data_IF_784397172109
#
_entry.id   IF_784397172109
#
_cell.length_a   1.000
_cell.length_b   1.000
_cell.length_c   1.000
_cell.angle_alpha   90.00
_cell.angle_beta   90.00
_cell.angle_gamma   90.00
#
_symmetry.space_group_name_H-M   'P 1'
#
loop_
_entity.id
_entity.type
_entity.pdbx_description
1 polymer ?
#
# COMPACT_ATOMS: atom_id res chain seq x y z
N UNK A 1 -29.23 -17.44 -3.51
CA UNK A 1 -28.16 -16.38 -3.55
C UNK A 1 -27.14 -16.88 -4.58
N UNK A 2 -27.46 -17.03 -6.01
CA UNK A 2 -26.83 -17.59 -6.83
C UNK A 2 -25.85 -16.16 -7.75
N UNK A 3 -25.71 -15.22 -7.77
CA UNK A 3 -24.80 -14.53 -8.39
C UNK A 3 -24.43 -13.09 -7.71
N UNK A 4 -23.62 -14.00 -6.46
CA UNK A 4 -22.78 -13.16 -5.86
C UNK A 4 -21.42 -13.76 -5.29
N UNK A 5 -20.19 -13.44 -6.44
CA UNK A 5 -18.85 -13.75 -6.13
C UNK A 5 -18.22 -12.91 -5.66
N UNK A 6 -17.94 -13.21 -4.08
CA UNK A 6 -16.96 -12.55 -3.06
C UNK A 6 -15.38 -12.86 -3.71
N UNK A 7 -14.72 -11.92 -3.13
CA UNK A 7 -13.20 -11.85 -3.73
C UNK A 7 -12.95 -11.07 -2.03
N UNK A 8 -11.71 -12.43 -1.41
CA UNK A 8 -10.95 -12.26 0.01
C UNK A 8 -9.78 -11.58 -0.90
N UNK A 9 -9.94 -10.19 -0.98
CA UNK A 9 -8.14 -9.34 -1.38
C UNK A 9 -7.13 -9.64 -0.25
N UNK A 10 -7.29 -10.26 0.30
CA UNK A 10 -6.29 -10.35 1.66
C UNK A 10 -5.18 -9.20 2.17
N UNK A 11 -6.25 -8.06 1.74
CA UNK A 11 -5.74 -6.71 2.27
C UNK A 11 -6.53 -5.89 2.48
N UNK A 12 -5.90 -4.51 2.60
CA UNK A 12 -7.22 -3.31 2.77
C UNK A 12 -6.36 -2.41 2.29
N UNK A 13 -7.45 -1.35 2.98
CA UNK A 13 -7.51 0.09 2.00
C UNK A 13 -7.55 0.41 0.74
N UNK A 14 -6.18 1.02 -0.38
CA UNK A 14 -6.21 0.71 -1.84
C UNK A 14 -5.38 -0.62 -2.49
N UNK A 15 -4.88 -1.40 -1.65
CA UNK A 15 -4.90 -2.41 -1.53
C UNK A 15 -6.21 -3.11 -2.53
N UNK A 16 -7.50 -2.87 -1.54
CA UNK A 16 -8.92 -3.16 -2.30
C UNK A 16 -9.21 -2.73 -3.56
N UNK A 17 -8.62 -1.24 -3.48
CA UNK A 17 -9.15 -0.41 -4.43
C UNK A 17 -8.33 -0.85 -5.63
N UNK A 18 -7.30 -1.42 -5.65
CA UNK A 18 -6.72 -1.76 -7.17
C UNK A 18 -6.87 -3.20 -7.20
N UNK A 19 -7.63 -3.75 -6.25
CA UNK A 19 -8.35 -4.87 -7.45
C UNK A 19 -10.02 -4.78 -8.04
N UNK A 20 -10.53 -3.75 -6.86
CA UNK A 20 -11.75 -3.51 -7.21
C UNK A 20 -11.87 -2.32 -8.54
N UNK A 21 -10.85 -1.78 -9.03
CA UNK A 21 -10.68 -0.76 -10.32
C UNK A 21 -10.39 -1.97 -11.49
N UNK A 22 -9.59 -3.21 -11.02
CA UNK A 22 -9.46 -3.90 -12.02
C UNK A 22 -10.40 -4.64 -12.39
N UNK A 23 -11.16 -5.01 -11.28
CA UNK A 23 -12.60 -6.11 -11.67
C UNK A 23 -13.43 -5.17 -12.28
N UNK A 24 -13.91 -3.47 -11.93
CA UNK A 24 -14.43 -2.68 -12.51
C UNK A 24 -13.94 -2.51 -14.29
N UNK A 25 -12.97 -2.75 -14.56
CA UNK A 25 -12.36 -2.30 -15.82
C UNK A 25 -12.55 -3.38 -16.52
N UNK A 26 -12.24 -4.49 -16.32
CA UNK A 26 -13.03 -5.89 -16.98
C UNK A 26 -14.39 -6.55 -16.70
N UNK A 27 -14.80 -6.02 -16.03
CA UNK A 27 -16.54 -5.83 -15.76
C UNK A 27 -16.83 -5.29 -17.22
N UNK A 28 -16.41 -4.01 -17.62
CA UNK A 28 -17.05 -2.99 -18.52
C UNK A 28 -16.07 -3.44 -19.94
N UNK A 29 -15.38 -4.10 -19.94
CA UNK A 29 -14.93 -4.85 -21.32
C UNK A 29 -15.98 -6.16 -21.73
N UNK A 30 -16.69 -6.57 -20.79
CA UNK A 30 -18.21 -7.50 -20.77
C UNK A 30 -17.45 -8.81 -22.00
N UNK A 31 -16.18 -9.63 -21.92
CA UNK A 31 -15.63 -10.04 -22.27
C UNK A 31 -16.09 -11.33 -21.02
N UNK A 32 -16.01 -11.48 -20.18
CA UNK A 32 -15.68 -12.35 -18.92
C UNK A 32 -17.30 -11.92 -17.81
N UNK A 33 -17.42 -13.22 -17.91
CA UNK A 33 -18.42 -13.37 -16.11
C UNK A 33 -18.19 -13.21 -15.18
N UNK A 34 -18.99 -12.47 -13.91
CA UNK A 34 -19.00 -12.41 -12.83
C UNK A 34 -17.90 -13.51 -12.09
N UNK A 35 -18.05 -14.85 -12.60
CA UNK A 35 -17.22 -15.58 -11.66
C UNK A 35 -15.78 -15.74 -12.24
N UNK A 36 -15.50 -15.44 -13.74
CA UNK A 36 -13.95 -15.27 -13.98
C UNK A 36 -13.55 -14.10 -13.33
N UNK A 37 -14.03 -13.11 -13.63
CA UNK A 37 -13.39 -12.13 -12.81
C UNK A 37 -14.01 -12.09 -11.27
N UNK A 38 -13.95 -12.83 -10.75
CA UNK A 38 -13.28 -13.64 -8.94
C UNK A 38 -12.28 -14.29 -8.75
N UNK A 39 -12.07 -15.46 -10.24
CA UNK A 39 -11.27 -16.38 -10.35
C UNK A 39 -9.97 -15.00 -10.56
N UNK A 40 -10.02 -14.60 -11.72
CA UNK A 40 -8.66 -13.31 -11.86
C UNK A 40 -8.30 -12.53 -11.08
N UNK A 41 -9.30 -11.77 -10.17
CA UNK A 41 -9.18 -11.40 -9.05
C UNK A 41 -8.34 -12.35 -8.17
N UNK A 42 -8.75 -13.25 -7.89
CA UNK A 42 -7.83 -14.20 -6.89
C UNK A 42 -6.37 -14.72 -6.77
N UNK A 43 -6.32 -14.45 -8.40
CA UNK A 43 -5.03 -14.66 -9.07
C UNK A 43 -3.80 -13.07 -8.84
N UNK A 44 -4.39 -12.35 -9.26
CA UNK A 44 -4.41 -11.07 -9.17
C UNK A 44 -3.74 -10.47 -7.67
N UNK A 45 -4.40 -10.84 -7.03
CA UNK A 45 -4.18 -10.73 -5.27
C UNK A 45 -2.89 -11.10 -5.10
N UNK A 46 -2.13 -12.46 -5.73
CA UNK A 46 -1.07 -12.35 -5.35
C UNK A 46 -0.03 -12.05 -5.86
N UNK A 47 -0.11 -10.54 -6.71
CA UNK A 47 0.69 -9.69 -7.43
C UNK A 47 1.27 -8.48 -6.57
N UNK A 48 -0.26 -8.40 -5.65
CA UNK A 48 -0.72 -7.20 -5.03
C UNK A 48 0.75 -6.98 -3.71
N UNK A 49 1.10 -5.58 -4.20
CA UNK A 49 2.60 -4.99 -3.35
C UNK A 49 2.03 -3.65 -2.24
N UNK A 50 1.98 -4.39 -1.27
CA UNK A 50 1.57 -3.38 0.03
C UNK A 50 2.25 -2.88 0.90
N UNK A 51 2.72 -1.54 1.37
CA UNK A 51 3.44 -1.53 1.97
C UNK A 51 3.25 -0.18 2.44
N UNK A 52 4.08 -0.01 3.76
CA UNK A 52 3.57 1.58 4.05
C UNK A 52 4.72 1.85 5.28
N UNK A 53 5.44 3.11 5.46
CA UNK A 53 6.21 3.99 6.23
C UNK A 53 5.38 4.61 7.11
N UNK A 54 5.17 4.22 8.68
CA UNK A 54 4.75 5.09 9.61
C UNK A 54 6.08 6.33 10.22
N UNK A 55 5.29 7.36 10.19
CA UNK A 55 5.88 8.08 11.59
C UNK A 55 6.12 7.47 13.09
N UNK A 56 5.13 7.20 13.33
CA UNK A 56 4.63 7.13 15.05
C UNK A 56 4.26 5.63 15.16
N UNK A 57 5.00 4.66 15.47
CA UNK A 57 4.91 3.76 15.40
C UNK A 57 3.62 2.75 17.08
N UNK A 58 3.35 4.21 17.75
CA UNK A 58 2.61 3.92 18.90
C UNK A 58 1.36 3.77 18.33
N UNK A 59 1.07 4.34 17.14
CA UNK A 59 -0.76 3.95 17.03
C UNK A 59 -0.93 2.64 16.22
N UNK A 60 0.17 2.08 15.27
CA UNK A 60 -0.44 0.25 15.38
C UNK A 60 0.23 -0.39 16.48
N UNK A 61 1.04 -0.41 17.64
CA UNK A 61 0.63 -0.72 19.03
C UNK A 61 -0.35 -0.96 19.66
N UNK A 62 -0.76 0.66 19.63
CA UNK A 62 -2.23 0.29 20.46
C UNK A 62 -3.49 0.32 19.98
N UNK A 63 -3.05 0.12 18.82
CA UNK A 63 -4.18 -0.60 17.69
C UNK A 63 -4.00 -2.05 17.70
N UNK A 64 -3.28 -2.67 18.01
CA UNK A 64 -3.07 -3.86 18.23
C UNK A 64 -3.18 -4.85 16.78
N UNK A 65 -3.00 -4.21 15.00
CA UNK A 65 -2.88 -4.75 14.28
C UNK A 65 -1.79 -4.81 13.57
N UNK A 66 -0.72 -5.22 14.08
CA UNK A 66 0.84 -5.25 14.04
C UNK A 66 1.64 -5.96 15.16
N UNK A 67 1.31 -7.22 15.07
CA UNK A 67 1.69 -7.87 16.68
C UNK A 67 3.69 -7.96 16.28
N UNK A 68 3.96 -8.21 15.19
CA UNK A 68 5.70 -7.43 15.06
C UNK A 68 6.42 -6.73 15.28
N UNK A 69 5.06 -5.44 15.29
CA UNK A 69 5.41 -4.00 15.57
C UNK A 69 5.62 -3.83 17.45
N UNK A 70 4.82 -5.00 18.27
CA UNK A 70 4.84 -5.01 19.51
C UNK A 70 6.09 -5.80 19.67
N UNK A 71 6.99 -6.40 19.05
CA UNK A 71 8.08 -7.13 19.44
C UNK A 71 9.21 -6.14 19.40
N UNK A 72 8.92 -5.10 18.76
CA UNK A 72 10.83 -4.37 18.48
C UNK A 72 11.04 -3.58 19.67
N UNK A 73 10.13 -3.74 20.88
CA UNK A 73 10.87 -3.39 22.36
C UNK A 73 10.49 -1.52 22.19
N UNK A 74 11.35 -0.91 23.41
CA UNK A 74 10.96 0.59 23.59
C UNK A 74 12.02 1.40 23.14
N UNK A 75 13.47 0.60 22.51
CA UNK A 75 14.38 1.67 21.76
C UNK A 75 13.81 2.15 20.41
N UNK A 76 12.97 2.53 20.18
CA UNK A 76 12.35 2.49 18.85
C UNK A 76 12.44 4.55 18.69
N UNK A 77 12.59 5.49 18.94
CA UNK A 77 12.38 6.72 19.06
C UNK A 77 13.39 7.50 17.77
N UNK A 78 13.68 7.08 17.01
CA UNK A 78 14.42 6.90 15.75
C UNK A 78 14.12 6.05 14.73
N UNK A 79 13.50 5.00 14.52
CA UNK A 79 13.12 4.24 13.20
C UNK A 79 11.92 4.05 12.70
N UNK A 80 11.97 4.02 11.61
CA UNK A 80 10.75 4.33 10.90
C UNK A 80 11.04 3.15 9.96
N UNK A 81 9.69 2.25 10.36
CA UNK A 81 10.07 0.54 9.61
C UNK A 81 8.50 0.85 8.63
N UNK A 82 9.34 0.55 7.79
CA UNK A 82 8.38 -0.01 6.89
C UNK A 82 6.97 -1.61 6.76
N UNK A 83 6.22 -1.27 6.92
CA UNK A 83 5.38 -2.06 7.37
C UNK A 83 4.38 -2.98 5.67
N UNK A 84 4.44 -3.83 6.04
CA UNK A 84 4.30 -4.96 4.51
C UNK A 84 3.15 -5.92 5.13
N UNK A 85 1.74 -5.63 3.79
CA UNK A 85 1.09 -6.73 4.06
C UNK A 85 1.51 -7.80 3.47
N UNK A 86 1.42 -9.08 3.79
CA UNK A 86 1.75 -10.14 2.86
C UNK A 86 0.90 -11.07 3.70
N UNK A 87 0.66 -12.12 2.40
CA UNK A 87 -0.69 -13.29 2.84
C UNK A 87 -1.63 -12.76 3.90
N UNK A 88 -2.29 -11.31 3.65
CA UNK A 88 -3.40 -10.87 4.35
C UNK A 88 -2.41 -10.40 6.27
N UNK A 89 -1.38 -10.62 6.57
CA UNK A 89 -0.69 -10.55 7.54
C UNK A 89 -0.12 -8.93 7.45
N UNK A 90 0.01 -8.35 8.72
CA UNK A 90 1.40 -7.29 8.74
C UNK A 90 2.40 -7.83 9.26
N UNK A 91 3.68 -7.69 8.41
CA UNK A 91 4.67 -7.51 9.06
C UNK A 91 5.88 -6.17 8.52
N UNK A 92 6.69 -6.70 9.87
CA UNK A 92 8.10 -5.30 9.78
C UNK A 92 8.74 -6.01 9.03
N UNK A 93 9.01 -5.04 7.72
CA UNK A 93 10.19 -5.13 6.57
C UNK A 93 11.18 -3.79 6.98
N UNK A 94 11.60 -3.62 6.00
CA UNK A 94 13.23 -2.75 6.44
C UNK A 94 13.08 -1.48 7.09
N UNK A 95 13.39 -1.41 8.01
CA UNK A 95 13.76 -0.19 8.90
C UNK A 95 14.97 1.58 8.32
N UNK A 96 13.86 2.20 8.27
CA UNK A 96 15.00 3.71 8.41
C UNK A 96 15.36 4.17 9.44
N UNK A 97 15.88 5.16 9.37
CA UNK A 97 16.53 6.07 10.57
C UNK A 97 17.21 7.54 10.08
N UNK A 98 16.84 8.45 10.83
CA UNK A 98 16.69 9.62 10.18
C UNK A 98 15.43 10.66 9.70
N UNK A 99 15.66 11.41 9.31
CA UNK A 99 14.34 12.83 8.93
C UNK A 99 13.56 12.39 8.05
N UNK A 100 12.18 12.25 8.60
CA UNK A 100 10.72 11.19 8.26
C UNK A 100 11.07 11.68 6.36
N UNK A 101 11.37 12.75 5.89
CA UNK A 101 10.90 13.10 4.56
C UNK A 101 12.10 12.18 3.80
N UNK A 102 13.72 11.86 4.27
CA UNK A 102 14.35 11.47 3.86
C UNK A 102 14.20 9.63 3.84
N UNK A 103 13.86 9.45 4.81
CA UNK A 103 13.17 7.83 4.80
C UNK A 103 11.87 7.64 3.60
N UNK A 104 11.08 8.51 3.66
CA UNK A 104 10.01 8.29 2.67
C UNK A 104 10.84 7.97 1.19
N UNK A 105 11.30 9.09 0.86
CA UNK A 105 12.16 8.99 -0.51
C UNK A 105 12.87 7.50 -0.86
N UNK A 106 13.91 7.37 0.32
CA UNK A 106 14.66 6.10 0.25
C UNK A 106 13.26 4.84 0.28
N UNK A 107 12.38 4.92 1.47
CA UNK A 107 11.85 3.87 0.78
C UNK A 107 10.89 3.55 0.00
N UNK A 108 10.69 4.69 -0.96
CA UNK A 108 10.21 4.51 -2.81
C UNK A 108 11.08 4.41 -3.25
N UNK A 109 12.85 4.74 -3.24
CA UNK A 109 13.48 4.08 -4.02
C UNK A 109 13.55 2.36 -3.78
N UNK A 110 13.49 2.11 -2.49
CA UNK A 110 13.79 0.35 -1.92
C UNK A 110 12.78 -0.16 -2.86
N UNK A 111 11.26 0.05 -3.07
CA UNK A 111 10.62 -0.36 -3.36
C UNK A 111 10.47 -0.51 -4.79
N UNK A 112 10.45 0.47 -5.69
CA UNK A 112 9.72 0.51 -6.87
C UNK A 112 11.41 0.70 -8.32
N UNK A 113 12.66 1.03 -7.54
CA UNK A 113 13.92 0.85 -8.04
C UNK A 113 14.49 -0.83 -8.67
N UNK A 114 14.75 -0.81 -9.82
CA UNK A 114 14.64 -2.26 -10.38
C UNK A 114 13.78 -3.16 -10.16
N UNK A 115 12.35 -3.25 -9.67
CA UNK A 115 11.50 -4.01 -9.71
C UNK A 115 10.59 -4.15 -11.18
N UNK A 116 10.27 -5.56 -11.14
CA UNK A 116 9.31 -5.97 -12.27
C UNK A 116 7.23 -5.80 -11.82
N UNK A 117 7.21 -4.78 -11.99
CA UNK A 117 5.89 -3.80 -11.44
C UNK A 117 5.17 -3.38 -13.18
N UNK A 118 3.98 -3.93 -12.71
CA UNK A 118 3.08 -3.45 -13.53
C UNK A 118 2.71 -1.98 -13.84
N UNK A 119 3.06 -1.08 -14.57
CA UNK A 119 2.95 0.05 -14.84
C UNK A 119 2.00 0.89 -14.95
N UNK A 120 1.03 0.13 -15.24
CA UNK A 120 -0.89 0.69 -15.22
C UNK A 120 -0.99 1.76 -14.60
N UNK A 121 -0.67 1.58 -12.64
CA UNK A 121 -1.39 1.74 -11.96
C UNK A 121 -0.21 2.16 -10.43
N UNK A 122 -0.28 3.20 -9.70
CA UNK A 122 0.38 3.04 -8.31
C UNK A 122 -0.59 3.84 -8.01
N UNK A 123 -0.92 3.76 -6.43
CA UNK A 123 -1.58 4.31 -5.93
C UNK A 123 -0.79 4.75 -4.54
N UNK A 124 -0.49 6.30 -4.26
CA UNK A 124 0.03 7.01 -3.33
C UNK A 124 -0.91 7.21 -2.28
N UNK A 125 -0.91 6.41 -0.89
CA UNK A 125 -1.57 6.12 0.06
C UNK A 125 -1.81 7.74 1.52
N UNK A 126 -2.42 8.23 1.70
CA UNK A 126 -1.77 8.95 2.98
C UNK A 126 -2.95 9.32 3.76
N UNK A 127 -2.48 9.38 4.98
CA UNK A 127 -3.34 9.21 6.54
C UNK A 127 -3.44 10.62 6.88
N UNK A 128 -2.95 12.01 6.55
CA UNK A 128 -3.05 13.12 6.60
C UNK A 128 -1.76 13.95 7.53
N UNK A 129 -1.90 14.61 7.53
CA UNK A 129 -0.23 15.63 7.97
C UNK A 129 0.60 16.07 7.36
N UNK A 130 0.78 15.72 6.07
CA UNK A 130 1.78 16.01 4.65
C UNK A 130 1.35 17.24 4.25
N UNK A 131 2.13 18.15 3.84
CA UNK A 131 2.26 19.31 3.38
C UNK A 131 1.99 18.93 1.21
N UNK A 132 1.54 19.95 0.72
CA UNK A 132 1.22 19.13 -0.45
C UNK A 132 2.56 19.13 -0.99
N UNK A 133 3.95 19.89 -0.81
CA UNK A 133 5.33 19.94 -1.08
C UNK A 133 5.35 18.48 -0.74
N UNK A 134 5.26 17.84 0.14
CA UNK A 134 6.16 16.63 0.80
C UNK A 134 5.21 15.56 0.00
N UNK A 135 4.53 15.33 -0.60
CA UNK A 135 3.38 14.38 -1.38
C UNK A 135 3.89 14.72 -3.06
N UNK A 136 4.42 15.74 -2.92
CA UNK A 136 4.71 15.89 -4.58
C UNK A 136 6.36 15.56 -4.72
N UNK A 137 6.88 15.81 -3.62
CA UNK A 137 8.58 14.85 -3.56
C UNK A 137 8.43 13.52 -3.98
N UNK A 138 6.97 12.81 -3.20
CA UNK A 138 7.41 11.51 -3.06
C UNK A 138 6.67 11.51 -4.46
N UNK A 139 5.67 12.01 -4.92
CA UNK A 139 5.29 11.66 -6.63
C UNK A 139 6.41 12.10 -7.52
N UNK A 140 7.20 12.92 -7.47
CA UNK A 140 8.26 12.90 -8.16
C UNK A 140 9.23 11.73 -8.36
N UNK A 141 9.44 11.68 -6.97
CA UNK A 141 10.25 9.87 -6.61
C UNK A 141 9.55 8.68 -7.65
N UNK A 142 8.40 8.51 -7.40
CA UNK A 142 7.73 7.39 -7.71
C UNK A 142 8.06 7.42 -9.29
N UNK A 143 7.84 8.06 -9.90
CA UNK A 143 7.86 9.02 -11.13
C UNK A 143 9.18 8.56 -11.93
N UNK A 144 10.38 8.96 -11.53
CA UNK A 144 11.60 9.09 -10.96
C UNK A 144 12.67 7.55 -11.25
N UNK A 145 12.11 6.63 -10.50
CA UNK A 145 11.86 5.73 -10.58
C UNK A 145 11.04 4.55 -11.60
N UNK A 146 9.81 4.66 -11.82
CA UNK A 146 9.39 3.50 -12.91
C UNK A 146 8.17 4.67 -13.46
N UNK A 147 8.11 4.32 -14.55
CA UNK A 147 7.07 5.52 -15.59
C UNK A 147 5.87 4.64 -15.12
N UNK A 148 4.65 5.25 -14.49
CA UNK A 148 3.76 4.88 -14.26
C UNK A 148 2.44 5.58 -15.15
N UNK A 149 1.44 5.05 -15.66
CA UNK A 149 1.04 5.50 -16.46
C UNK A 149 -0.26 6.33 -15.48
N UNK A 150 -0.44 5.86 -14.56
CA UNK A 150 -1.74 6.26 -13.81
C UNK A 150 -0.98 6.41 -12.16
N UNK A 151 -0.69 7.31 -11.46
CA UNK A 151 -0.54 7.75 -10.06
C UNK A 151 -2.00 8.57 -9.60
N UNK A 152 -2.30 7.48 -8.36
CA UNK A 152 -3.13 8.00 -7.50
C UNK A 152 -3.09 8.45 -6.48
N UNK A 153 -3.37 9.84 -6.38
CA UNK A 153 -3.51 9.74 -4.64
C UNK A 153 -4.79 9.49 -3.66
N UNK A 154 -4.73 9.25 -2.91
CA UNK A 154 -5.61 8.78 -1.67
C UNK A 154 -5.47 9.34 -0.63
N UNK A 155 -6.42 9.46 0.39
CA UNK A 155 -6.34 9.67 1.49
C UNK A 155 -7.19 8.40 2.45
N UNK A 156 -6.77 7.76 3.41
CA UNK A 156 -6.75 6.87 4.50
C UNK A 156 -7.89 7.20 5.09
N UNK A 157 -9.10 6.24 4.82
CA UNK A 157 -10.37 6.52 5.95
C UNK A 157 -9.83 6.56 7.01
N UNK A 158 -10.94 6.94 7.91
CA UNK A 158 -10.80 7.13 9.66
C UNK A 158 -10.36 5.80 10.11
N UNK A 159 -10.65 4.08 9.90
CA UNK A 159 -10.34 3.47 10.88
C UNK A 159 -8.86 2.95 10.23
N UNK A 160 -8.75 3.30 8.98
CA UNK A 160 -7.19 3.15 8.86
C UNK A 160 -5.96 3.88 9.44
N UNK A 161 -6.58 5.17 9.45
CA UNK A 161 -5.79 6.47 10.06
C UNK A 161 -5.52 6.57 11.49
N UNK A 162 -6.81 5.89 11.85
CA UNK A 162 -6.82 5.53 13.26
C UNK A 162 -5.27 4.90 14.21
N UNK A 163 -5.52 3.28 13.33
CA UNK A 163 -4.22 2.42 13.37
C UNK A 163 -3.36 2.76 12.91
N UNK A 164 -2.92 3.65 11.95
CA UNK A 164 -1.66 3.84 11.46
C UNK A 164 -1.53 4.86 11.93
N UNK A 165 -1.86 6.33 12.31
CA UNK A 165 -1.36 7.09 13.05
C UNK A 165 -1.33 8.72 11.75
N UNK A 166 -1.02 10.00 12.21
CA UNK A 166 -0.76 10.98 10.92
C UNK A 166 0.69 10.76 10.51
N UNK A 167 0.52 11.20 8.83
CA UNK A 167 2.04 10.97 8.57
C UNK A 167 2.60 9.47 8.89
N UNK A 168 1.53 9.12 8.21
CA UNK A 168 1.61 7.26 7.24
C UNK A 168 1.43 7.70 5.92
N UNK A 169 2.56 6.91 4.95
CA UNK A 169 2.37 7.28 3.87
C UNK A 169 2.76 5.86 3.23
N UNK A 170 1.78 4.96 2.24
CA UNK A 170 1.67 3.93 1.53
C UNK A 170 1.89 4.12 -0.09
N UNK A 171 2.95 3.44 -0.93
CA UNK A 171 2.62 2.99 -2.25
C UNK A 171 2.20 1.35 -1.88
N UNK A 172 1.00 1.28 -2.93
CA UNK A 172 0.86 0.03 -3.55
C UNK A 172 0.58 0.01 -5.35
N UNK A 173 1.11 -1.32 -5.17
CA UNK A 173 1.00 -1.31 -7.11
C UNK A 173 1.18 -3.18 -7.38
N UNK A 174 0.94 -3.59 -8.20
CA UNK A 174 0.97 -4.79 -8.78
C UNK A 174 2.49 -5.12 -9.69
N UNK A 175 3.30 -6.40 -9.02
CA UNK A 175 4.36 -6.95 -9.62
C UNK A 175 3.26 -7.73 -10.99
N UNK A 176 4.65 -7.90 -11.92
CA UNK A 176 4.48 -8.38 -13.40
C UNK A 176 3.91 -9.71 -13.45
N UNK A 177 4.75 -10.43 -12.24
CA UNK A 177 4.74 -11.70 -11.91
C UNK A 177 5.30 -11.97 -10.61
#
# INVERSE_FOLDING_TARGET
MGNVYPVDARNLSTGIGLLVLEAAELAQNGQLTAQEIQQRMEQRRELLDVSFLVEQLGYLRKGGRCSSVAALGANMLSLRPCIQVKDGKMGVGKKYRGAYQKCLLQYVKDRLEGRDIDLRRIFITESGGFTPKEVAEVEAAVRSYQPFEEVLHTRAGCTVSSHCGPRTLGILYFHTK
#
